data_IF_762991590344
#
_entry.id   IF_762991590344
#
_cell.length_a   1.000
_cell.length_b   1.000
_cell.length_c   1.000
_cell.angle_alpha   90.00
_cell.angle_beta   90.00
_cell.angle_gamma   90.00
#
_symmetry.space_group_name_H-M   'P 1'
#
loop_
_entity.id
_entity.type
_entity.pdbx_description
1 polymer ?
#
# COMPACT_ATOMS: atom_id res chain seq x y z
N UNK A 1 25.06 -1.44 -13.43
CA UNK A 1 24.48 -0.19 -14.22
C UNK A 1 23.95 -0.23 -15.20
N UNK A 2 22.36 -0.47 -14.81
CA UNK A 2 21.56 -0.07 -15.81
C UNK A 2 20.87 2.16 -15.77
N UNK A 3 21.06 1.56 -17.08
CA UNK A 3 20.56 3.40 -17.60
C UNK A 3 19.10 3.47 -16.95
N UNK A 4 19.48 4.74 -16.40
CA UNK A 4 17.85 5.32 -15.67
C UNK A 4 16.63 5.40 -16.84
N UNK A 5 17.17 5.48 -17.98
CA UNK A 5 16.25 5.98 -18.81
C UNK A 5 15.28 4.15 -19.71
N UNK A 6 16.36 3.19 -19.69
CA UNK A 6 15.80 2.15 -19.84
C UNK A 6 15.06 1.59 -17.94
N UNK A 7 15.44 2.22 -17.18
CA UNK A 7 14.81 1.37 -15.68
C UNK A 7 13.33 2.73 -15.62
N UNK A 8 12.97 3.38 -16.22
CA UNK A 8 12.17 4.36 -16.92
C UNK A 8 10.65 3.88 -17.52
N UNK A 9 11.49 3.25 -18.78
CA UNK A 9 11.09 2.46 -19.44
C UNK A 9 10.61 1.37 -19.15
N UNK A 10 11.26 0.28 -18.45
CA UNK A 10 10.55 -0.87 -17.83
C UNK A 10 9.45 -0.86 -16.70
N UNK A 11 9.98 0.30 -15.84
CA UNK A 11 8.81 0.59 -14.80
C UNK A 11 7.02 1.14 -15.25
N UNK A 12 7.11 1.46 -16.33
CA UNK A 12 6.49 2.05 -17.07
C UNK A 12 5.63 0.88 -18.30
N UNK A 13 6.28 -0.22 -18.79
CA UNK A 13 6.16 -1.05 -19.38
C UNK A 13 5.06 -2.35 -18.99
N UNK A 14 4.17 -2.65 -19.55
CA UNK A 14 2.53 -3.75 -18.56
C UNK A 14 3.24 -4.83 -19.41
N UNK A 15 4.68 -4.84 -20.26
CA UNK A 15 5.03 -6.11 -20.18
C UNK A 15 6.30 -6.83 -19.83
N UNK A 16 6.94 -5.58 -19.03
CA UNK A 16 8.04 -5.77 -18.92
C UNK A 16 9.05 -6.92 -18.30
N UNK A 17 9.99 -7.20 -18.09
CA UNK A 17 10.49 -8.55 -17.96
C UNK A 17 10.53 -8.39 -16.30
N UNK A 18 9.98 -9.25 -15.22
CA UNK A 18 9.98 -9.33 -13.78
C UNK A 18 11.21 -9.60 -13.31
N UNK A 19 12.11 -10.31 -14.10
CA UNK A 19 13.72 -10.21 -13.62
C UNK A 19 14.31 -8.68 -13.59
N UNK A 20 13.76 -7.98 -14.69
CA UNK A 20 14.38 -6.84 -14.76
C UNK A 20 14.18 -5.62 -13.94
N UNK A 21 12.66 -6.14 -14.01
CA UNK A 21 11.78 -5.05 -12.72
C UNK A 21 12.65 -5.56 -11.31
N UNK A 22 13.05 -6.57 -11.01
CA UNK A 22 13.83 -6.94 -9.91
C UNK A 22 15.15 -6.49 -9.73
N UNK A 23 16.15 -6.33 -10.98
CA UNK A 23 17.39 -5.71 -11.20
C UNK A 23 16.82 -4.05 -10.93
N UNK A 24 16.15 -3.56 -11.53
CA UNK A 24 15.58 -2.40 -11.19
C UNK A 24 15.66 -1.76 -9.68
N UNK A 25 14.73 -2.27 -8.99
CA UNK A 25 14.38 -2.59 -7.90
C UNK A 25 15.37 -2.41 -6.76
N UNK A 26 16.46 -3.09 -7.42
CA UNK A 26 17.80 -3.52 -6.69
C UNK A 26 18.47 -2.27 -6.96
N UNK A 27 19.07 -2.22 -8.34
CA UNK A 27 19.95 -0.93 -8.11
C UNK A 27 19.59 0.47 -8.19
N UNK A 28 18.30 0.35 -8.16
CA UNK A 28 17.28 2.10 -7.82
C UNK A 28 16.23 2.03 -7.19
N UNK A 29 16.31 1.90 -5.69
CA UNK A 29 15.11 2.00 -4.84
C UNK A 29 14.10 2.88 -5.16
N UNK A 30 14.45 4.22 -5.87
CA UNK A 30 13.62 5.20 -6.13
C UNK A 30 12.36 4.78 -7.27
N UNK A 31 12.65 4.14 -7.47
CA UNK A 31 11.73 3.23 -8.65
C UNK A 31 10.69 1.96 -8.27
N UNK A 32 11.40 1.46 -6.43
CA UNK A 32 10.47 0.68 -5.93
C UNK A 32 8.89 1.18 -6.16
N UNK A 33 8.40 2.25 -5.75
CA UNK A 33 6.71 2.35 -5.93
C UNK A 33 6.56 2.22 -7.33
N UNK A 34 7.64 2.55 -8.06
CA UNK A 34 6.74 2.06 -9.92
C UNK A 34 6.78 0.69 -10.14
N UNK A 35 7.56 -0.10 -9.65
CA UNK A 35 7.58 -1.36 -9.87
C UNK A 35 6.17 -1.86 -9.37
N UNK A 36 6.24 -1.16 -7.84
CA UNK A 36 4.94 -2.18 -7.40
C UNK A 36 3.47 -2.12 -8.00
N UNK A 37 3.75 -1.01 -8.91
CA UNK A 37 2.20 -0.39 -9.17
C UNK A 37 1.97 -1.17 -10.50
N UNK A 38 3.04 -1.97 -11.33
CA UNK A 38 3.34 -2.51 -12.39
C UNK A 38 2.48 -3.99 -12.44
N UNK A 39 1.76 -4.23 -13.37
CA UNK A 39 0.76 -5.36 -13.11
C UNK A 39 1.90 -6.83 -13.66
N UNK A 40 3.20 -6.58 -13.85
CA UNK A 40 4.09 -7.90 -13.85
C UNK A 40 5.13 -7.76 -12.88
N UNK A 41 5.11 -6.77 -11.68
CA UNK A 41 5.46 -7.00 -10.47
C UNK A 41 4.61 -8.66 -10.03
N UNK A 42 5.59 -9.55 -9.45
CA UNK A 42 5.00 -10.92 -9.19
C UNK A 42 4.95 -10.76 -7.55
N UNK A 43 3.97 -11.12 -6.68
CA UNK A 43 3.88 -11.04 -5.49
C UNK A 43 5.47 -11.43 -4.67
N UNK A 44 6.03 -12.36 -4.97
CA UNK A 44 7.29 -12.54 -4.61
C UNK A 44 8.29 -10.84 -4.31
N UNK A 45 8.35 -10.16 -5.50
CA UNK A 45 8.81 -8.94 -5.72
C UNK A 45 8.38 -7.95 -4.96
N UNK A 46 6.72 -7.74 -4.56
CA UNK A 46 6.01 -6.75 -3.24
C UNK A 46 6.08 -7.12 -2.37
N UNK A 47 6.43 -8.28 -2.10
CA UNK A 47 7.06 -8.90 -0.54
C UNK A 47 8.42 -8.23 -0.12
N UNK A 48 9.45 -8.66 -1.47
CA UNK A 48 10.52 -8.26 -1.39
C UNK A 48 10.67 -6.59 -0.82
N UNK A 49 9.73 -6.09 -1.89
CA UNK A 49 9.84 -4.24 -1.72
C UNK A 49 9.21 -3.97 -0.25
N UNK A 50 8.30 -4.35 0.32
CA UNK A 50 7.97 -4.20 1.58
C UNK A 50 9.10 -4.19 2.68
N UNK A 51 9.90 -5.42 2.60
CA UNK A 51 10.66 -5.65 3.28
C UNK A 51 11.99 -4.84 3.49
N UNK A 52 12.49 -4.58 2.14
CA UNK A 52 13.71 -3.84 1.93
C UNK A 52 13.81 -3.12 0.87
N UNK A 53 12.72 -2.71 0.37
CA UNK A 53 12.26 -1.46 -0.26
C UNK A 53 11.92 0.23 0.35
N UNK A 54 11.95 1.44 -0.36
CA UNK A 54 12.17 2.24 -0.04
C UNK A 54 10.80 2.73 0.85
N UNK A 55 10.42 3.98 1.50
CA UNK A 55 9.63 4.28 2.19
C UNK A 55 8.04 4.31 1.18
N UNK A 56 8.82 4.91 -0.03
CA UNK A 56 7.31 5.04 -0.77
C UNK A 56 6.97 3.85 -1.74
N UNK A 57 8.06 2.75 -1.95
CA UNK A 57 7.46 1.38 -2.02
C UNK A 57 6.77 0.83 -1.05
N UNK A 58 7.27 0.86 0.10
CA UNK A 58 6.52 0.09 1.20
C UNK A 58 5.58 0.59 1.48
N UNK A 59 4.79 2.12 0.97
CA UNK A 59 3.36 2.44 1.12
C UNK A 59 2.78 2.08 0.04
N UNK A 60 3.23 1.90 -0.96
CA UNK A 60 2.55 1.53 -2.61
C UNK A 60 2.81 -0.27 -2.15
N UNK A 61 3.15 -0.76 -2.09
CA UNK A 61 2.82 -2.56 -1.56
C UNK A 61 1.97 -2.83 -0.13
N UNK A 62 2.17 -1.62 0.91
CA UNK A 62 1.04 -1.83 2.06
C UNK A 62 0.08 -1.22 1.25
N UNK A 63 -0.54 -0.31 0.24
CA UNK A 63 -1.89 -0.12 -0.20
C UNK A 63 -2.45 -1.21 -0.95
N UNK A 64 -1.24 -2.18 -1.63
CA UNK A 64 -1.51 -3.57 -2.04
C UNK A 64 -2.28 -4.72 -1.47
N UNK A 65 -1.91 -4.38 0.27
CA UNK A 65 -2.13 -5.39 1.27
C UNK A 65 -0.69 -6.11 1.09
N UNK A 66 0.68 -5.67 0.40
CA UNK A 66 1.53 -6.83 0.68
C UNK A 66 2.22 -5.54 2.01
N UNK A 67 2.67 -6.57 3.44
CA UNK A 67 3.26 -6.23 4.44
C UNK A 67 4.84 -7.07 4.56
N UNK A 68 5.70 -6.20 5.14
CA UNK A 68 6.74 -7.17 5.36
C UNK A 68 6.43 -7.25 7.13
N UNK A 69 6.74 -8.27 7.11
CA UNK A 69 6.92 -9.01 8.37
C UNK A 69 5.87 -8.34 9.69
N UNK A 70 4.56 -8.76 10.32
CA UNK A 70 3.86 -8.97 11.23
C UNK A 70 4.08 -7.47 12.18
N UNK A 71 4.71 -6.37 12.37
CA UNK A 71 4.32 -4.82 12.81
C UNK A 71 3.37 -4.38 12.00
N UNK A 72 2.05 -4.21 13.11
CA UNK A 72 1.03 -3.54 12.80
C UNK A 72 1.70 -2.02 13.15
N UNK A 73 2.27 -1.43 11.60
CA UNK A 73 2.13 -0.10 11.65
C UNK A 73 0.74 0.18 12.02
N UNK A 74 0.34 0.38 13.02
CA UNK A 74 -0.70 1.11 13.76
C UNK A 74 -0.41 2.48 13.54
N UNK A 75 0.36 3.67 12.72
CA UNK A 75 0.84 4.88 13.36
C UNK A 75 0.70 5.75 11.37
N UNK A 76 0.54 4.97 10.07
CA UNK A 76 0.61 5.54 9.05
C UNK A 76 0.04 5.25 7.80
N UNK A 77 -0.85 5.60 7.67
CA UNK A 77 -1.38 5.08 6.28
C UNK A 77 -2.59 4.42 6.72
N UNK A 78 -4.17 4.48 7.67
CA UNK A 78 -4.91 4.46 6.74
C UNK A 78 -5.56 4.47 5.33
N UNK A 79 -6.30 3.78 4.56
CA UNK A 79 -6.73 4.40 3.02
C UNK A 79 -7.75 5.64 3.77
N UNK A 80 -7.62 6.27 3.22
CA UNK A 80 -9.34 7.62 2.82
C UNK A 80 -10.37 6.56 2.16
N UNK A 81 -10.77 6.35 3.17
CA UNK A 81 -12.29 6.01 3.81
C UNK A 81 -12.84 7.28 3.86
N UNK A 82 -13.60 7.93 3.35
CA UNK A 82 -14.14 8.49 3.44
C UNK A 82 -15.26 8.46 5.00
N UNK A 83 -14.73 8.89 5.94
CA UNK A 83 -15.60 8.62 7.21
C UNK A 83 -17.06 8.79 7.50
N UNK A 84 -17.99 7.78 6.88
CA UNK A 84 -19.71 8.20 7.40
C UNK A 84 -19.72 8.65 8.96
N UNK A 85 -20.72 10.02 8.74
CA UNK A 85 -20.82 10.17 10.08
C UNK A 85 -21.92 9.73 10.67
N UNK A 86 -21.60 8.74 11.48
CA UNK A 86 -22.82 7.68 12.37
C UNK A 86 -22.41 7.80 13.73
N UNK A 87 -23.27 7.55 14.63
CA UNK A 87 -24.15 8.32 15.50
C UNK A 87 -24.15 9.52 16.22
N UNK A 88 -25.27 9.99 17.25
CA UNK A 88 -25.44 10.73 18.53
C UNK A 88 -26.15 9.60 19.22
N UNK A 89 -25.52 8.91 20.53
CA UNK A 89 -26.28 8.38 21.28
C UNK A 89 -26.97 9.38 22.63
N UNK A 90 -28.33 9.93 22.22
CA UNK A 90 -29.23 10.38 23.30
C UNK A 90 -29.76 10.01 23.96
N UNK A 91 -29.39 9.16 25.24
CA UNK A 91 -29.89 8.53 26.23
C UNK A 91 -30.41 9.69 26.87
N UNK A 92 -31.81 10.50 26.95
CA UNK A 92 -32.25 11.06 27.68
C UNK A 92 -33.54 11.08 27.73
N UNK A 93 -35.03 11.28 29.16
CA UNK A 93 -35.76 11.20 29.31
C UNK A 93 -36.99 9.73 29.48
N UNK A 94 -36.41 9.22 30.55
CA UNK A 94 -37.59 8.66 31.49
C UNK A 94 -38.45 9.86 30.94
N UNK A 95 -40.00 8.62 30.39
CA UNK A 95 -41.12 9.13 30.83
C UNK A 95 -42.27 8.19 31.92
N UNK A 96 -42.56 8.54 33.03
CA UNK A 96 -43.20 7.88 33.66
C UNK A 96 -44.66 7.45 32.82
N UNK A 97 -45.23 6.25 32.89
CA UNK A 97 -46.78 6.13 33.63
C UNK A 97 -46.75 4.45 33.31
N UNK A 98 -47.20 3.89 34.68
CA UNK A 98 -47.77 2.62 34.46
C UNK A 98 -49.74 2.57 34.27
N UNK A 99 -49.51 1.07 34.22
CA UNK A 99 -50.92 0.62 33.79
C UNK A 99 -52.12 1.13 34.87
N UNK A 100 -53.10 1.73 34.55
CA UNK A 100 -54.53 1.24 34.60
C UNK A 100 -55.98 1.11 33.65
#
# INVERSE_FOLDING_TARGET
MVDYDAAVAAVQDQNADPIFLAKIAYENPEFGANVAVNPRAYPGLLRWLAEFGDERARETVAQMGYTANGTPAGATSPPPRPSRPRPRPTRTHSRRRPTR
#
